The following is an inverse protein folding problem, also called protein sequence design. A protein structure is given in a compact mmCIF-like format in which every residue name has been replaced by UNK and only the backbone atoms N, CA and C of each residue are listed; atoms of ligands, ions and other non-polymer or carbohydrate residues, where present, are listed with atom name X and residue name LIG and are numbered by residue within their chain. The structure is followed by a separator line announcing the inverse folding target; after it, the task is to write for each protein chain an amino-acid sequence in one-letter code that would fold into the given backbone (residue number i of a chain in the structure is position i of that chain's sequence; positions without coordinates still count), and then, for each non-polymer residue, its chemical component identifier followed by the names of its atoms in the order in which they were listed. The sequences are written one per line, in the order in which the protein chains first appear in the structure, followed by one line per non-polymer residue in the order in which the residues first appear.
data_IF_907439375125
#
_entry.id   IF_907439375125
#
_cell.length_a   1.000
_cell.length_b   1.000
_cell.length_c   1.000
_cell.angle_alpha   90.00
_cell.angle_beta   90.00
_cell.angle_gamma   90.00
#
_symmetry.space_group_name_H-M   'P 1'
#
loop_
_entity.id
_entity.type
_entity.pdbx_description
1 polymer ?
#
# COMPACT_ATOMS: atom_id res chain seq x y z
N UNK A 1 -0.64 5.38 -0.49
CA UNK A 1 -0.17 5.26 -1.64
C UNK A 1 -0.51 4.18 -2.90
N UNK A 2 -0.51 4.42 -4.16
CA UNK A 2 -0.82 3.05 -4.98
C UNK A 2 0.27 2.33 -5.77
N UNK A 3 0.23 1.23 -6.34
CA UNK A 3 1.03 0.83 -6.94
C UNK A 3 2.40 1.57 -8.02
N UNK A 4 1.72 2.14 -8.80
CA UNK A 4 1.92 3.18 -9.43
C UNK A 4 3.00 4.02 -9.05
N UNK A 5 2.30 4.62 -8.51
CA UNK A 5 3.29 6.00 -6.97
C UNK A 5 4.33 5.17 -6.19
N UNK A 6 4.33 3.64 -5.52
CA UNK A 6 5.22 3.04 -5.19
C UNK A 6 6.26 3.15 -6.31
N UNK A 7 5.81 2.05 -7.55
CA UNK A 7 6.64 1.86 -8.67
C UNK A 7 7.73 2.77 -8.99
N UNK A 8 7.44 4.21 -9.10
CA UNK A 8 7.72 5.64 -9.53
C UNK A 8 8.32 5.64 -8.88
N UNK A 9 7.78 6.19 -7.06
CA UNK A 9 8.71 6.70 -5.96
C UNK A 9 9.85 5.96 -5.61
N UNK A 10 9.55 4.75 -5.47
CA UNK A 10 10.33 4.23 -4.31
C UNK A 10 10.78 2.77 -5.43
N UNK A 11 10.85 2.58 -6.58
CA UNK A 11 10.84 1.32 -7.54
C UNK A 11 10.27 -0.11 -7.11
N UNK A 12 9.60 0.36 -6.60
CA UNK A 12 8.78 -1.04 -5.07
C UNK A 12 7.61 -1.32 -6.03
N UNK A 13 7.76 -2.68 -6.28
CA UNK A 13 6.25 -3.92 -7.15
C UNK A 13 5.35 -4.70 -6.29
N UNK A 14 6.01 -4.78 -5.06
CA UNK A 14 5.51 -5.47 -3.74
C UNK A 14 4.58 -5.07 -2.97
N UNK A 15 3.64 -4.79 -3.44
CA UNK A 15 1.94 -4.65 -2.58
C UNK A 15 1.68 -5.26 -1.97
N UNK A 16 0.29 -6.41 -2.39
CA UNK A 16 -0.07 -7.66 -2.55
C UNK A 16 -0.14 -8.56 -1.28
N UNK A 17 0.86 -9.27 -1.43
CA UNK A 17 1.31 -10.24 -0.55
C UNK A 17 2.00 -9.35 0.67
N UNK A 18 2.22 -9.01 0.25
CA UNK A 18 3.20 -8.03 1.98
C UNK A 18 1.88 -7.22 2.13
N UNK A 19 1.10 -6.79 1.74
CA UNK A 19 -0.05 -6.22 2.96
C UNK A 19 -1.06 -6.75 3.72
N UNK A 20 -1.31 -8.42 2.64
CA UNK A 20 -2.12 -9.56 3.36
C UNK A 20 -1.18 -9.87 4.91
N UNK A 21 0.11 -10.14 4.34
CA UNK A 21 0.96 -10.61 5.63
C UNK A 21 1.55 -9.78 6.57
N UNK A 22 1.45 -8.62 6.41
CA UNK A 22 0.89 -6.87 7.34
C UNK A 22 -0.10 -7.31 8.72
N UNK A 23 -1.18 -7.53 7.91
CA UNK A 23 -2.80 -7.43 8.65
C UNK A 23 -2.53 -8.88 8.94
N UNK A 24 -1.97 -10.27 8.77
CA UNK A 24 -2.29 -11.66 9.41
C UNK A 24 -1.59 -11.79 10.34
N UNK A 25 0.07 -11.59 10.39
CA UNK A 25 1.13 -11.57 10.88
C UNK A 25 1.75 -10.28 11.82
N UNK A 26 1.13 -9.41 11.91
CA UNK A 26 1.23 -7.99 12.94
C UNK A 26 0.22 -7.54 13.37
N UNK A 27 -0.77 -7.83 12.56
CA UNK A 27 -2.41 -7.21 13.48
C UNK A 27 -2.28 -5.84 12.91
N UNK A 28 -1.60 -5.51 11.87
CA UNK A 28 -1.75 -4.22 11.51
C UNK A 28 -2.62 -4.06 10.23
N UNK A 29 -3.83 -2.82 10.64
CA UNK A 29 -4.93 -3.12 10.09
C UNK A 29 -4.51 -1.71 8.85
N UNK A 30 -4.78 -2.35 7.19
CA UNK A 30 -4.28 -2.13 6.43
C UNK A 30 -5.27 -1.27 5.02
N UNK A 31 -5.70 -0.02 5.52
CA UNK A 31 -7.14 0.32 4.75
C UNK A 31 -6.60 0.31 2.84
N UNK A 32 -7.76 -0.22 2.52
CA UNK A 32 -7.25 0.17 1.07
C UNK A 32 -8.98 -0.10 0.17
N UNK A 33 -8.99 1.27 -1.32
CA UNK A 33 -9.97 1.10 -1.92
C UNK A 33 -9.07 1.33 -3.51
N UNK A 34 -10.24 0.76 -3.86
CA UNK A 34 -9.66 0.94 -5.57
C UNK A 34 -10.32 3.00 -6.28
N UNK A 35 -8.92 2.82 -7.26
CA UNK A 35 -8.65 4.15 -7.74
C UNK A 35 -7.96 3.75 -9.19
N UNK A 36 -9.12 4.15 -10.10
CA UNK A 36 -8.50 4.70 -11.52
C UNK A 36 -7.24 5.41 -11.79
N UNK A 37 -5.55 5.45 -11.79
CA UNK A 37 -4.63 6.37 -12.00
C UNK A 37 -4.12 6.37 -13.73
N UNK A 38 -3.54 7.27 -14.08
CA UNK A 38 -2.89 7.00 -15.55
C UNK A 38 -1.90 6.37 -15.17
N UNK A 39 -1.98 5.20 -15.85
CA UNK A 39 -0.90 3.82 -16.31
C UNK A 39 -0.05 4.86 -17.34
N UNK A 40 0.73 3.16 -17.92
CA UNK A 40 1.42 3.27 -19.12
C UNK A 40 0.85 4.58 -20.39
N UNK A 41 1.48 5.31 -20.74
CA UNK A 41 1.15 6.24 -21.65
C UNK A 41 -0.25 6.71 -21.84
N UNK A 42 -0.87 7.02 -20.52
CA UNK A 42 -1.95 7.64 -20.01
C UNK A 42 -3.07 6.77 -20.16
N UNK A 43 -3.23 5.43 -20.33
CA UNK A 43 -4.01 4.24 -20.34
C UNK A 43 -4.82 4.48 -18.72
N UNK A 44 -5.82 4.13 -18.84
CA UNK A 44 -6.25 4.09 -17.24
C UNK A 44 -6.31 3.01 -16.74
N UNK A 45 -5.83 2.72 -15.50
CA UNK A 45 -5.52 1.47 -15.08
C UNK A 45 -5.77 1.20 -13.50
N UNK A 46 -6.62 0.40 -13.28
CA UNK A 46 -7.09 0.79 -11.69
C UNK A 46 -6.23 -0.12 -10.91
N UNK A 47 -5.84 0.98 -10.17
CA UNK A 47 -5.04 0.04 -8.76
C UNK A 47 -6.00 0.41 -7.56
N UNK A 48 -5.61 -0.16 -6.53
CA UNK A 48 -5.55 0.00 -5.25
C UNK A 48 -4.60 0.64 -4.53
N UNK A 49 -5.43 1.92 -3.70
CA UNK A 49 -4.48 2.92 -2.80
C UNK A 49 -4.60 2.05 -1.66
N UNK A 50 -3.35 2.02 -0.55
CA UNK A 50 -3.15 1.63 0.59
C UNK A 50 -2.90 2.32 1.92
N UNK A 51 -3.29 2.71 2.54
CA UNK A 51 -2.58 3.28 4.17
C UNK A 51 -2.94 2.93 5.04
N UNK A 52 -2.45 3.77 6.04
CA UNK A 52 -2.79 3.49 7.71
C UNK A 52 -3.09 4.42 7.88
N UNK A 53 -3.72 4.30 9.12
CA UNK A 53 -4.71 5.08 9.86
C UNK A 53 -3.39 5.36 10.80
N UNK A 54 -3.45 6.77 11.48
CA UNK A 54 -2.61 7.13 12.40
C UNK A 54 -1.91 6.23 13.79
N UNK A 55 -3.32 5.67 14.24
CA UNK A 55 -3.26 4.91 15.44
C UNK A 55 -2.13 3.50 14.64
N UNK A 56 -2.68 2.85 13.76
CA UNK A 56 -1.60 1.79 13.18
C UNK A 56 -0.61 1.89 12.65
N UNK A 57 -0.33 3.10 12.37
CA UNK A 57 1.15 3.82 12.08
C UNK A 57 2.19 3.72 13.65
N UNK A 58 1.35 3.99 14.55
CA UNK A 58 2.05 4.08 15.93
C UNK A 58 2.01 2.35 15.97
N UNK A 59 1.08 1.93 16.29
CA UNK A 59 1.65 0.14 16.21
C UNK A 59 2.98 -0.47 15.09
N UNK A 60 2.80 -0.11 13.97
CA UNK A 60 3.93 -0.35 13.31
C UNK A 60 5.09 0.19 13.43
N UNK A 61 5.50 1.35 13.65
CA UNK A 61 6.61 1.97 14.02
C UNK A 61 6.95 1.19 15.70
N UNK A 62 6.26 1.13 16.59
CA UNK A 62 6.40 -0.12 17.86
C UNK A 62 6.64 -1.39 17.54
N UNK A 63 6.59 -1.90 16.56
CA UNK A 63 7.06 -3.48 15.90
C UNK A 63 7.84 -3.74 15.41
N UNK A 64 8.57 -1.98 14.99
CA UNK A 64 9.85 -2.16 13.73
C UNK A 64 10.83 -2.30 14.66
N UNK A 65 11.44 -1.25 15.78
CA UNK A 65 11.96 -1.45 17.07
C UNK A 65 13.07 -2.54 17.48
#
# INVERSE_FOLDING_TARGET
MNFIEAQQRHHDRSLHSTVSEIQTDYGIVVQRKWETVPGYQGAPTRCRRYWLEADQRELARELLQ
#
